data_IF_490117878566
#
_entry.id   IF_490117878566
#
_cell.length_a   1.000
_cell.length_b   1.000
_cell.length_c   1.000
_cell.angle_alpha   90.00
_cell.angle_beta   90.00
_cell.angle_gamma   90.00
#
_symmetry.space_group_name_H-M   'P 1'
#
loop_
_entity.id
_entity.type
_entity.pdbx_description
1 polymer ?
#
# COMPACT_ATOMS: atom_id res chain seq x y z
N UNK A 1 28.58 -25.27 -18.12
CA UNK A 1 27.41 -24.61 -18.29
C UNK A 1 26.96 -24.34 -16.88
N UNK A 2 25.98 -23.12 -17.03
CA UNK A 2 25.74 -22.86 -15.25
C UNK A 2 24.59 -23.75 -15.24
N UNK A 3 24.75 -24.34 -14.07
CA UNK A 3 23.63 -24.94 -13.60
C UNK A 3 22.70 -24.67 -12.85
N UNK A 4 21.68 -24.78 -13.20
CA UNK A 4 20.36 -24.08 -12.95
C UNK A 4 19.20 -25.13 -12.56
N UNK A 5 18.59 -24.75 -11.05
CA UNK A 5 17.40 -25.33 -10.61
C UNK A 5 15.80 -25.06 -11.41
N UNK A 6 15.25 -25.93 -12.36
CA UNK A 6 14.31 -25.37 -13.15
C UNK A 6 13.08 -25.62 -12.76
N UNK A 7 11.61 -25.21 -12.49
CA UNK A 7 10.60 -25.97 -12.23
C UNK A 7 9.49 -24.74 -12.65
N UNK A 8 8.28 -25.84 -13.52
CA UNK A 8 7.03 -24.78 -13.98
C UNK A 8 5.71 -24.98 -13.05
N UNK A 9 5.28 -24.01 -12.97
CA UNK A 9 3.66 -23.78 -12.19
C UNK A 9 2.95 -23.51 -13.06
N UNK A 10 1.58 -23.84 -13.06
CA UNK A 10 0.55 -23.49 -13.42
C UNK A 10 -0.64 -22.73 -13.15
N UNK A 11 -0.14 -21.27 -13.53
CA UNK A 11 -0.34 -20.00 -12.66
C UNK A 11 -0.29 -18.74 -13.10
N UNK A 12 -0.62 -17.81 -12.96
CA UNK A 12 0.03 -15.93 -14.10
C UNK A 12 0.93 -16.01 -13.12
N UNK A 13 2.10 -15.06 -13.95
CA UNK A 13 3.13 -14.64 -14.24
C UNK A 13 2.95 -13.69 -12.42
N UNK A 14 2.37 -13.11 -12.35
CA UNK A 14 1.65 -12.20 -11.55
C UNK A 14 2.27 -13.23 -10.02
N UNK A 15 0.79 -13.98 -9.92
CA UNK A 15 1.09 -15.13 -8.84
C UNK A 15 2.40 -15.76 -8.19
N UNK A 16 2.95 -16.77 -9.32
CA UNK A 16 3.86 -17.17 -8.86
C UNK A 16 5.52 -16.09 -8.99
N UNK A 17 5.43 -14.86 -9.53
CA UNK A 17 6.49 -13.46 -8.83
C UNK A 17 6.20 -13.32 -7.47
N UNK A 18 4.92 -12.83 -7.50
CA UNK A 18 4.91 -12.67 -6.12
C UNK A 18 5.14 -13.65 -4.43
N UNK A 19 4.78 -14.96 -5.19
CA UNK A 19 5.27 -15.74 -4.37
C UNK A 19 6.70 -16.01 -4.46
N UNK A 20 7.79 -16.35 -5.39
CA UNK A 20 8.84 -15.75 -5.58
C UNK A 20 9.21 -14.76 -4.60
N UNK A 21 8.63 -13.66 -4.64
CA UNK A 21 9.54 -12.82 -3.66
C UNK A 21 9.02 -12.70 -2.15
N UNK A 22 7.83 -13.90 -1.91
CA UNK A 22 7.58 -13.81 -0.55
C UNK A 22 8.33 -14.83 0.10
N UNK A 23 8.59 -15.97 -0.75
CA UNK A 23 9.85 -17.32 -0.55
C UNK A 23 10.92 -16.83 -0.17
N UNK A 24 11.34 -15.81 -0.63
CA UNK A 24 12.65 -15.16 0.00
C UNK A 24 12.62 -14.47 0.74
N UNK A 25 11.44 -13.70 1.16
CA UNK A 25 11.27 -13.18 2.16
C UNK A 25 11.14 -14.09 3.56
N UNK A 26 10.52 -15.10 3.33
CA UNK A 26 10.02 -16.17 4.53
C UNK A 26 11.16 -16.94 4.72
N UNK A 27 11.94 -17.41 4.19
CA UNK A 27 13.45 -17.84 3.99
C UNK A 27 14.44 -16.95 4.46
N UNK A 28 14.54 -15.46 5.06
CA UNK A 28 15.14 -14.87 5.55
C UNK A 28 16.42 -14.16 4.65
N UNK A 29 15.96 -14.29 3.52
CA UNK A 29 16.98 -14.04 2.44
C UNK A 29 16.76 -12.62 2.17
N UNK A 30 18.09 -11.46 1.78
CA UNK A 30 17.95 -10.64 1.66
C UNK A 30 17.34 -9.53 0.16
N UNK A 31 16.49 -9.49 -0.76
CA UNK A 31 16.11 -9.14 -1.73
C UNK A 31 17.40 -7.70 -2.30
N UNK A 32 17.75 -8.44 -3.24
CA UNK A 32 18.89 -7.00 -4.38
C UNK A 32 18.17 -6.00 -5.29
N UNK A 33 18.27 -7.03 -5.97
CA UNK A 33 16.90 -6.45 -6.65
C UNK A 33 15.95 -6.90 -7.69
N UNK A 34 15.08 -6.42 -7.98
CA UNK A 34 13.36 -6.69 -8.54
C UNK A 34 13.16 -6.28 -10.13
N UNK A 35 13.08 -6.81 -11.15
CA UNK A 35 12.82 -6.46 -12.41
C UNK A 35 11.79 -7.47 -12.54
N UNK A 36 10.30 -6.94 -12.77
CA UNK A 36 9.12 -7.48 -13.06
C UNK A 36 9.01 -7.59 -14.62
N UNK A 37 8.98 -7.00 -14.91
CA UNK A 37 9.06 -6.61 -16.80
C UNK A 37 9.86 -7.66 -17.20
N UNK A 38 11.11 -8.36 -16.31
CA UNK A 38 12.15 -9.18 -17.49
C UNK A 38 12.11 -10.75 -16.22
N UNK A 39 10.86 -10.47 -15.25
CA UNK A 39 10.81 -11.90 -14.26
C UNK A 39 12.36 -12.04 -13.86
N UNK A 40 13.08 -11.37 -13.17
CA UNK A 40 13.92 -11.16 -12.54
C UNK A 40 13.88 -10.85 -11.16
N UNK A 41 14.39 -11.71 -10.04
CA UNK A 41 14.53 -11.68 -8.75
C UNK A 41 16.02 -12.09 -8.65
N UNK A 42 16.90 -10.89 -7.95
CA UNK A 42 18.00 -11.04 -7.61
C UNK A 42 18.06 -11.35 -6.12
N UNK A 43 18.90 -12.05 -5.58
CA UNK A 43 18.66 -11.55 -3.93
C UNK A 43 20.09 -12.39 -3.10
N UNK A 44 20.63 -12.29 -1.83
CA UNK A 44 21.57 -12.59 -0.77
C UNK A 44 20.96 -13.36 -0.15
N UNK A 45 21.79 -14.72 0.35
CA UNK A 45 21.59 -15.60 1.48
C UNK A 45 21.52 -15.33 3.18
N UNK A 46 22.91 -14.23 2.96
CA UNK A 46 23.50 -13.48 3.84
C UNK A 46 24.28 -14.56 4.43
N UNK A 47 24.76 -14.24 5.63
CA UNK A 47 25.83 -15.05 6.66
C UNK A 47 25.52 -15.84 7.32
N UNK A 48 25.34 -16.84 7.04
CA UNK A 48 24.53 -18.23 7.49
C UNK A 48 25.79 -18.54 8.58
N UNK A 49 25.49 -19.41 9.83
CA UNK A 49 26.94 -19.44 10.75
C UNK A 49 28.36 -20.62 9.72
N UNK A 50 28.18 -21.00 8.98
CA UNK A 50 29.32 -21.88 8.12
C UNK A 50 29.10 -21.15 6.96
N UNK A 51 28.90 -19.91 6.54
CA UNK A 51 29.30 -19.41 5.13
C UNK A 51 29.50 -18.15 5.28
N UNK A 52 31.03 -17.80 5.31
CA UNK A 52 31.29 -16.66 5.80
C UNK A 52 31.30 -15.25 4.83
N UNK A 53 30.90 -15.84 3.57
CA UNK A 53 30.56 -15.55 2.34
C UNK A 53 29.04 -15.66 1.91
N UNK A 54 27.88 -14.37 2.26
CA UNK A 54 26.82 -14.77 1.41
C UNK A 54 26.80 -15.44 -0.05
N UNK A 55 26.01 -16.23 -0.59
CA UNK A 55 25.32 -16.34 -1.67
C UNK A 55 24.76 -15.27 -2.71
N UNK A 56 25.03 -15.05 -3.78
CA UNK A 56 24.11 -14.28 -5.00
C UNK A 56 23.72 -15.36 -5.40
N UNK A 57 22.15 -15.03 -5.46
CA UNK A 57 21.29 -15.85 -6.27
C UNK A 57 20.08 -14.65 -7.23
N UNK A 58 19.71 -15.63 -8.29
CA UNK A 58 18.89 -15.14 -9.43
C UNK A 58 18.28 -16.18 -10.11
N UNK A 59 16.50 -15.64 -9.35
CA UNK A 59 15.48 -16.54 -9.85
C UNK A 59 14.96 -15.51 -10.84
N UNK A 60 14.60 -16.44 -12.15
CA UNK A 60 14.20 -15.71 -13.51
C UNK A 60 12.87 -16.68 -13.30
N UNK A 61 11.96 -15.64 -14.28
CA UNK A 61 10.59 -15.79 -14.00
C UNK A 61 9.84 -16.04 -15.85
N UNK A 62 10.19 -16.66 -16.81
CA UNK A 62 9.20 -16.67 -17.62
C UNK A 62 8.03 -17.39 -17.87
N UNK A 63 7.28 -16.51 -18.76
CA UNK A 63 5.86 -16.86 -19.32
C UNK A 63 6.12 -17.73 -20.60
N UNK A 64 5.92 -19.08 -20.32
CA UNK A 64 5.70 -19.62 -21.65
C UNK A 64 4.58 -19.40 -22.58
N UNK A 65 3.94 -18.80 -22.23
CA UNK A 65 2.73 -18.57 -23.33
C UNK A 65 1.77 -19.58 -23.07
N UNK A 66 1.69 -20.66 -23.12
CA UNK A 66 1.06 -21.64 -22.75
C UNK A 66 0.12 -21.61 -21.28
N UNK A 67 -0.15 -20.47 -20.38
CA UNK A 67 -0.43 -20.46 -19.30
C UNK A 67 0.01 -21.13 -17.71
N UNK A 68 1.67 -21.47 -18.45
CA UNK A 68 2.71 -22.18 -17.57
C UNK A 68 3.63 -20.62 -17.30
N UNK A 69 4.06 -20.85 -15.85
CA UNK A 69 5.41 -20.09 -15.94
C UNK A 69 6.61 -20.64 -15.58
N UNK A 70 7.74 -20.66 -16.31
CA UNK A 70 8.82 -21.64 -15.66
C UNK A 70 9.86 -20.61 -14.61
N UNK A 71 10.29 -21.07 -13.39
CA UNK A 71 10.80 -20.53 -12.76
C UNK A 71 12.19 -21.65 -13.06
N UNK A 72 13.46 -20.84 -13.09
CA UNK A 72 14.63 -20.74 -12.75
C UNK A 72 15.46 -20.55 -12.11
N UNK A 73 16.50 -21.15 -10.89
CA UNK A 73 16.81 -20.22 -9.45
C UNK A 73 18.42 -20.96 -10.53
N UNK A 74 19.64 -19.61 -10.10
CA UNK A 74 21.15 -19.65 -10.42
C UNK A 74 21.49 -19.29 -9.16
N UNK A 75 22.57 -19.27 -9.23
CA UNK A 75 23.33 -18.74 -7.90
C UNK A 75 25.24 -18.77 -8.45
N UNK A 76 25.64 -17.77 -7.57
CA UNK A 76 27.07 -17.58 -7.49
C UNK A 76 27.98 -17.32 -6.28
N UNK A 77 29.16 -17.97 -5.48
CA UNK A 77 29.44 -17.31 -4.72
C UNK A 77 29.62 -16.28 -4.50
N UNK A 78 29.88 -15.51 -3.80
CA UNK A 78 30.29 -13.41 -4.01
C UNK A 78 31.81 -13.98 -3.69
N UNK A 79 32.57 -13.34 -4.52
CA UNK A 79 33.96 -13.63 -4.04
C UNK A 79 34.69 -11.97 -3.86
N UNK A 80 35.07 -12.33 -2.92
CA UNK A 80 36.06 -11.61 -2.62
C UNK A 80 37.42 -12.32 -1.95
N UNK A 81 38.61 -11.87 -3.02
CA UNK A 81 40.16 -12.33 -2.59
C UNK A 81 40.37 -14.03 -3.40
N UNK A 82 41.07 -14.13 -4.15
CA UNK A 82 41.93 -15.45 -4.39
C UNK A 82 40.78 -16.10 -5.08
N UNK A 83 40.93 -16.53 -6.82
CA UNK A 83 40.30 -17.52 -7.86
C UNK A 83 40.73 -18.78 -7.34
N UNK A 84 40.39 -19.29 -6.30
CA UNK A 84 40.29 -21.04 -6.55
C UNK A 84 38.66 -21.36 -7.25
N UNK A 85 38.56 -21.61 -7.88
CA UNK A 85 37.73 -21.98 -9.00
C UNK A 85 36.95 -23.38 -8.18
N UNK A 86 36.04 -23.64 -7.02
CA UNK A 86 35.01 -24.48 -6.63
C UNK A 86 33.85 -24.37 -7.51
N UNK A 87 33.38 -24.84 -8.11
CA UNK A 87 32.13 -24.79 -8.41
C UNK A 87 30.78 -25.61 -7.53
N UNK A 88 31.08 -24.01 -6.40
CA UNK A 88 30.33 -24.81 -5.44
C UNK A 88 28.77 -24.76 -5.66
N UNK A 89 28.00 -25.40 -6.43
CA UNK A 89 26.63 -25.88 -6.77
C UNK A 89 26.14 -26.71 -5.71
N UNK A 90 26.82 -27.42 -4.76
CA UNK A 90 26.10 -28.08 -3.75
C UNK A 90 24.91 -27.50 -2.66
N UNK A 91 26.05 -25.93 -2.36
CA UNK A 91 25.21 -25.18 -1.45
C UNK A 91 23.94 -24.18 -2.24
N UNK A 92 24.18 -23.92 -3.61
CA UNK A 92 23.26 -23.01 -4.69
C UNK A 92 22.24 -23.66 -4.61
N UNK A 93 22.43 -25.00 -5.08
CA UNK A 93 21.32 -25.58 -5.21
C UNK A 93 20.47 -26.36 -3.86
N UNK A 94 20.92 -26.36 -3.00
CA UNK A 94 20.42 -26.42 -1.64
C UNK A 94 19.39 -25.68 -1.39
N UNK A 95 19.57 -24.19 -1.78
CA UNK A 95 19.24 -22.66 -1.47
C UNK A 95 18.07 -22.42 -2.60
N UNK A 96 18.14 -23.24 -3.66
CA UNK A 96 17.13 -22.82 -5.11
C UNK A 96 15.98 -23.96 -4.89
N UNK A 97 16.37 -25.09 -4.16
CA UNK A 97 15.71 -26.14 -3.94
C UNK A 97 14.68 -25.91 -2.90
N UNK A 98 15.26 -24.87 -2.00
CA UNK A 98 14.42 -24.38 -0.99
C UNK A 98 13.45 -23.32 -1.06
N UNK A 99 13.69 -22.71 -2.08
CA UNK A 99 13.46 -21.26 -2.46
C UNK A 99 12.08 -22.06 -3.60
N UNK A 100 12.13 -23.25 -4.21
CA UNK A 100 11.52 -23.86 -4.93
C UNK A 100 10.10 -24.56 -4.13
N UNK A 101 10.76 -25.21 -3.00
CA UNK A 101 9.90 -25.77 -2.51
C UNK A 101 8.79 -24.95 -1.47
N UNK A 102 9.52 -23.57 -1.44
CA UNK A 102 8.14 -22.49 -0.36
C UNK A 102 7.79 -22.00 -1.79
N UNK A 103 8.16 -21.49 -2.77
CA UNK A 103 7.29 -21.49 -3.90
C UNK A 103 6.31 -21.85 -4.02
N UNK A 104 6.47 -23.76 -4.36
CA UNK A 104 5.43 -24.50 -4.68
C UNK A 104 4.13 -24.71 -3.07
N UNK A 105 4.89 -24.38 -1.95
CA UNK A 105 3.70 -24.71 -1.37
C UNK A 105 2.84 -23.01 -1.12
N UNK A 106 3.55 -21.64 -1.18
CA UNK A 106 2.58 -20.67 -1.69
C UNK A 106 1.65 -20.69 -2.91
N UNK A 107 2.19 -21.30 -3.71
CA UNK A 107 1.17 -21.28 -5.19
C UNK A 107 0.54 -22.08 -5.01
N UNK A 108 0.46 -23.11 -4.20
CA UNK A 108 -0.55 -23.87 -3.91
C UNK A 108 -1.44 -23.68 -2.95
N UNK A 109 -1.09 -22.81 -1.53
CA UNK A 109 -1.66 -22.03 -1.09
C UNK A 109 -2.73 -20.82 -1.69
N UNK A 110 -2.42 -20.70 -3.16
CA UNK A 110 -2.60 -19.30 -3.83
C UNK A 110 -4.21 -19.92 -4.68
N UNK A 111 -4.21 -20.70 -5.22
CA UNK A 111 -5.63 -21.56 -5.73
C UNK A 111 -6.97 -21.32 -5.36
N UNK A 112 -8.02 -20.89 -5.74
CA UNK A 112 -8.05 -19.41 -6.50
C UNK A 112 -9.04 -18.69 -6.11
N UNK A 113 -8.58 -17.70 -5.74
CA UNK A 113 -9.28 -16.01 -6.00
C UNK A 113 -9.62 -15.86 -7.77
N UNK A 114 -9.98 -15.75 -8.37
CA UNK A 114 -10.98 -15.66 -9.35
C UNK A 114 -9.97 -14.54 -9.61
N UNK A 115 -9.41 -14.34 -11.15
CA UNK A 115 -8.90 -12.84 -11.55
C UNK A 115 -9.92 -12.20 -11.22
N UNK A 116 -9.70 -11.29 -10.13
CA UNK A 116 -10.61 -9.62 -10.25
C UNK A 116 -10.41 -8.92 -11.03
N UNK A 117 -10.94 -9.32 -12.32
CA UNK A 117 -10.39 -8.64 -13.58
C UNK A 117 -10.56 -7.75 -13.07
N UNK A 118 -9.25 -6.95 -13.19
CA UNK A 118 -9.16 -4.93 -13.34
C UNK A 118 -9.48 -4.88 -14.40
N UNK A 119 -10.77 -4.19 -14.90
CA UNK A 119 -11.85 -3.93 -15.63
C UNK A 119 -10.77 -3.40 -16.61
N UNK A 120 -10.60 -4.62 -17.59
CA UNK A 120 -9.51 -4.40 -19.21
C UNK A 120 -10.73 -3.24 -19.24
N UNK A 121 -9.33 -2.02 -20.11
CA UNK A 121 -9.38 -0.63 -20.59
C UNK A 121 -11.22 -0.57 -21.16
N UNK A 122 -11.69 -0.46 -19.96
CA UNK A 122 -12.94 0.65 -20.77
C UNK A 122 -13.01 1.67 -21.58
N UNK A 123 -13.31 2.08 -22.77
CA UNK A 123 -12.80 3.37 -23.41
C UNK A 123 -13.29 4.23 -22.48
N UNK A 124 -12.78 5.22 -21.93
CA UNK A 124 -13.22 6.15 -20.64
C UNK A 124 -13.86 7.38 -21.68
N UNK A 125 -15.51 6.60 -21.65
CA UNK A 125 -16.34 7.95 -21.53
C UNK A 125 -15.92 8.42 -20.21
N UNK A 126 -15.43 9.62 -20.92
CA UNK A 126 -15.50 11.04 -20.10
C UNK A 126 -16.76 11.43 -19.02
N UNK A 127 -16.05 10.65 -17.59
CA UNK A 127 -17.18 11.29 -16.75
C UNK A 127 -16.79 13.11 -16.61
N UNK A 128 -18.15 13.29 -16.81
CA UNK A 128 -18.43 15.16 -16.82
C UNK A 128 -17.81 15.45 -15.53
N UNK A 129 -16.81 16.51 -15.44
CA UNK A 129 -16.43 16.66 -14.31
C UNK A 129 -17.13 17.91 -13.86
N UNK A 130 -18.59 17.84 -13.02
CA UNK A 130 -19.29 19.33 -13.49
C UNK A 130 -18.13 20.04 -12.48
N UNK A 131 -17.89 21.64 -13.28
CA UNK A 131 -17.10 22.17 -12.52
C UNK A 131 -17.99 23.64 -12.83
N UNK A 132 -17.88 24.64 -11.61
CA UNK A 132 -18.56 25.90 -11.30
C UNK A 132 -17.70 26.52 -11.38
N UNK A 133 -17.83 28.17 -11.32
CA UNK A 133 -17.25 29.50 -10.60
C UNK A 133 -17.42 29.84 -9.29
N UNK A 134 -16.47 29.77 -8.34
CA UNK A 134 -17.00 29.70 -7.33
C UNK A 134 -17.51 31.80 -7.00
N UNK A 135 -18.39 31.54 -6.15
CA UNK A 135 -18.73 32.70 -5.86
C UNK A 135 -18.40 34.07 -4.78
N UNK A 136 -17.01 33.22 -4.69
CA UNK A 136 -16.77 34.77 -3.82
C UNK A 136 -15.46 34.84 -4.80
N UNK A 137 -14.44 34.08 -5.57
CA UNK A 137 -13.21 34.12 -6.12
C UNK A 137 -13.22 34.26 -7.66
N UNK A 138 -14.49 33.53 -8.18
CA UNK A 138 -14.86 33.23 -9.45
C UNK A 138 -13.73 32.42 -10.33
N UNK A 139 -12.77 31.84 -9.52
CA UNK A 139 -12.31 30.41 -9.90
C UNK A 139 -12.72 29.00 -9.95
N UNK A 140 -12.31 28.35 -11.06
CA UNK A 140 -13.49 26.98 -11.08
C UNK A 140 -13.10 26.42 -10.12
N UNK A 141 -14.44 25.76 -9.59
CA UNK A 141 -13.80 24.67 -8.55
C UNK A 141 -15.13 23.38 -8.80
N UNK A 142 -14.71 22.00 -8.64
CA UNK A 142 -15.44 21.07 -8.64
C UNK A 142 -17.15 21.43 -8.33
N UNK A 143 -18.25 21.24 -8.57
CA UNK A 143 -19.89 21.84 -8.32
C UNK A 143 -19.92 21.08 -6.87
N UNK A 144 -19.64 20.09 -6.78
CA UNK A 144 -19.25 19.24 -4.96
C UNK A 144 -18.61 19.66 -4.32
N UNK A 145 -17.39 20.70 -4.63
CA UNK A 145 -16.65 21.56 -3.66
C UNK A 145 -17.23 22.05 -2.36
N UNK A 146 -16.78 21.50 -1.33
CA UNK A 146 -17.87 22.50 -0.23
C UNK A 146 -16.97 23.73 0.26
N UNK A 147 -15.89 23.81 0.15
CA UNK A 147 -14.56 24.72 0.30
C UNK A 147 -14.00 24.96 -1.24
N UNK A 148 -14.07 26.32 -1.24
CA UNK A 148 -12.82 27.05 -2.37
C UNK A 148 -11.57 26.45 -2.61
N UNK A 149 -10.87 26.01 -3.10
CA UNK A 149 -9.11 25.44 -3.07
C UNK A 149 -8.81 26.85 -3.27
N UNK A 150 -8.96 27.84 -3.65
CA UNK A 150 -8.35 28.85 -4.35
C UNK A 150 -8.68 29.91 -3.60
N UNK A 151 -9.81 30.44 -2.57
CA UNK A 151 -9.66 31.63 -1.33
C UNK A 151 -10.34 30.98 -0.09
N UNK A 152 -10.23 29.42 0.08
CA UNK A 152 -10.52 28.66 1.35
C UNK A 152 -11.86 29.16 1.82
N UNK A 153 -12.96 29.74 1.50
CA UNK A 153 -14.15 29.54 2.03
C UNK A 153 -15.05 28.75 1.65
N UNK A 154 -16.06 28.62 2.44
CA UNK A 154 -17.04 27.74 2.16
C UNK A 154 -18.04 27.77 1.08
N UNK A 155 -18.63 27.06 -0.10
CA UNK A 155 -18.92 27.60 -1.09
C UNK A 155 -20.69 26.55 -0.67
N UNK A 156 -21.23 26.78 -0.17
CA UNK A 156 -22.57 26.26 -0.09
C UNK A 156 -23.30 25.75 -1.14
N UNK A 157 -23.73 24.51 -1.53
CA UNK A 157 -24.41 24.47 -2.59
C UNK A 157 -26.03 24.78 -2.12
N UNK A 158 -26.25 25.55 -2.83
CA UNK A 158 -27.91 26.33 -2.76
C UNK A 158 -28.88 25.12 -3.29
N UNK A 159 -28.66 24.14 -2.48
CA UNK A 159 -30.37 23.48 -2.53
C UNK A 159 -31.55 23.68 -1.89
N UNK A 160 -31.94 24.42 -2.72
CA UNK A 160 -33.48 24.79 -3.02
C UNK A 160 -33.87 24.27 -4.09
N UNK A 161 -34.32 23.26 -3.50
CA UNK A 161 -35.84 22.74 -4.61
C UNK A 161 -36.64 23.70 -4.59
N UNK A 162 -37.24 24.16 -5.24
CA UNK A 162 -38.65 24.60 -5.81
C UNK A 162 -39.13 23.86 -5.45
N UNK A 163 -40.11 23.59 -3.75
CA UNK A 163 -40.98 23.28 -3.75
C UNK A 163 -42.43 23.79 -3.97
N UNK A 164 -43.81 23.27 -4.31
CA UNK A 164 -44.51 24.16 -5.24
C UNK A 164 -45.21 24.21 -3.72
N UNK A 165 -45.93 25.62 -3.25
CA UNK A 165 -46.45 25.72 -2.08
C UNK A 165 -47.48 25.28 -1.98
N UNK A 166 -48.16 24.63 -0.76
CA UNK A 166 -49.54 24.21 -0.20
C UNK A 166 -49.60 25.60 0.33
N UNK A 167 -50.96 26.33 0.19
CA UNK A 167 -51.69 26.96 0.70
C UNK A 167 -52.54 26.61 2.29
N UNK A 168 -52.95 27.72 3.30
CA UNK A 168 -52.68 27.09 4.72
C UNK A 168 -53.85 26.12 5.25
N UNK A 169 -53.67 25.16 6.57
CA UNK A 169 -54.66 24.59 7.06
C UNK A 169 -54.74 25.22 8.35
N UNK A 170 -55.62 26.01 8.80
CA UNK A 170 -55.63 26.37 10.22
C UNK A 170 -56.03 24.98 11.57
N UNK A 171 -55.32 24.94 12.24
CA UNK A 171 -56.28 24.24 13.65
C UNK A 171 -55.00 23.61 14.25
N UNK A 172 -54.63 24.15 15.31
CA UNK A 172 -55.11 24.32 16.85
C UNK A 172 -54.23 22.82 17.41
N UNK A 173 -53.89 23.15 18.73
CA UNK A 173 -53.58 23.01 19.74
C UNK A 173 -52.70 21.36 20.09
N UNK A 174 -51.61 21.57 21.14
CA UNK A 174 -51.52 21.99 22.38
C UNK A 174 -50.10 21.23 22.63
N UNK A 175 -48.98 21.54 22.84
CA UNK A 175 -48.60 21.85 24.23
C UNK A 175 -48.61 20.88 25.58
N UNK A 176 -47.35 20.40 25.73
CA UNK A 176 -46.30 19.67 27.06
C UNK A 176 -45.18 18.83 26.09
N UNK A 177 -43.70 19.49 27.13
CA UNK A 177 -43.42 19.32 28.24
C UNK A 177 -42.76 17.91 28.95
N UNK A 178 -42.25 17.29 28.86
CA UNK A 178 -41.58 16.57 29.55
C UNK A 178 -39.80 16.24 29.40
N UNK A 179 -38.96 16.58 30.24
CA UNK A 179 -37.59 17.08 30.24
C UNK A 179 -37.34 15.31 30.86
N UNK A 180 -36.44 14.70 30.58
CA UNK A 180 -35.25 13.66 30.97
C UNK A 180 -34.06 13.60 30.60
N UNK A 181 -33.04 14.40 32.19
CA UNK A 181 -31.79 13.96 31.00
C UNK A 181 -31.34 12.78 31.16
N UNK A 182 -30.72 13.34 29.42
CA UNK A 182 -29.26 11.64 29.42
C UNK A 182 -27.83 12.31 29.17
N UNK A 183 -27.61 12.19 30.25
CA UNK A 183 -26.08 12.64 30.16
C UNK A 183 -25.35 11.84 28.93
N UNK A 184 -25.06 12.41 28.05
CA UNK A 184 -24.13 11.70 26.93
C UNK A 184 -22.55 12.28 27.13
N UNK A 185 -21.87 11.37 27.45
CA UNK A 185 -20.29 12.09 27.89
C UNK A 185 -20.05 12.30 26.14
N UNK A 186 -20.08 13.93 26.03
CA UNK A 186 -19.57 14.51 24.63
C UNK A 186 -18.21 14.11 24.72
N UNK A 187 -17.84 13.11 23.71
CA UNK A 187 -16.57 12.81 23.57
C UNK A 187 -15.32 14.49 23.06
N UNK A 188 -14.53 14.00 23.87
CA UNK A 188 -14.03 15.49 24.18
C UNK A 188 -12.93 15.08 22.59
N UNK A 189 -13.07 16.45 22.21
CA UNK A 189 -13.38 16.65 20.14
C UNK A 189 -11.67 17.15 19.59
N UNK A 190 -11.36 17.63 20.63
CA UNK A 190 -10.30 18.62 21.01
C UNK A 190 -8.64 17.70 20.79
N UNK A 191 -8.43 17.15 20.32
CA UNK A 191 -7.02 16.86 19.79
C UNK A 191 -6.09 17.31 18.80
N UNK A 192 -5.07 18.21 19.49
CA UNK A 192 -4.71 18.48 18.16
C UNK A 192 -3.67 17.79 17.41
N UNK A 193 -3.17 17.62 16.21
CA UNK A 193 -2.90 16.69 15.24
C UNK A 193 -1.00 17.52 14.39
N UNK A 194 -0.29 17.03 15.10
CA UNK A 194 1.02 17.98 14.00
C UNK A 194 1.96 16.90 13.98
N UNK A 195 2.88 17.25 13.27
CA UNK A 195 4.00 16.46 11.63
C UNK A 195 4.90 16.83 12.95
N UNK A 196 5.89 16.40 13.02
CA UNK A 196 7.61 16.36 13.51
C UNK A 196 8.47 16.45 12.01
N UNK A 197 9.06 16.91 11.89
CA UNK A 197 9.83 17.17 11.33
C UNK A 197 10.56 15.71 10.36
N UNK A 198 10.54 15.02 11.77
CA UNK A 198 11.10 13.57 11.38
C UNK A 198 9.72 12.82 10.42
N UNK A 199 8.91 13.19 10.25
CA UNK A 199 7.81 12.58 10.26
C UNK A 199 6.71 11.83 10.50
N UNK A 200 7.25 11.99 12.14
CA UNK A 200 5.99 11.34 13.10
C UNK A 200 4.74 12.20 13.26
N UNK A 201 3.53 11.45 13.35
CA UNK A 201 2.48 11.96 13.35
C UNK A 201 2.23 12.18 15.20
N UNK A 202 1.75 13.07 15.88
CA UNK A 202 1.51 13.21 16.91
C UNK A 202 0.13 14.03 17.60
N UNK A 203 -0.43 13.23 18.76
CA UNK A 203 -1.18 13.88 19.35
C UNK A 203 -1.26 14.72 20.38
N UNK A 204 -1.83 16.10 20.63
CA UNK A 204 -1.30 17.07 21.93
C UNK A 204 -3.34 17.54 22.61
N UNK A 205 -3.10 17.27 23.68
CA UNK A 205 -4.02 18.03 23.77
C UNK A 205 -4.08 19.83 23.94
N UNK A 206 -5.34 20.25 23.84
CA UNK A 206 -5.60 21.70 23.84
C UNK A 206 -4.73 22.47 24.50
N UNK A 207 -4.50 22.11 25.79
CA UNK A 207 -3.83 22.26 27.09
C UNK A 207 -1.82 22.64 26.55
N UNK A 208 -1.74 22.44 25.70
CA UNK A 208 -0.39 21.85 25.32
C UNK A 208 -0.28 22.90 23.78
N UNK A 209 -1.04 24.14 23.61
CA UNK A 209 -1.16 24.87 22.46
C UNK A 209 0.06 25.96 22.78
N UNK A 210 0.77 26.61 22.24
CA UNK A 210 1.89 27.45 22.46
C UNK A 210 2.91 26.60 22.98
N UNK A 211 3.17 25.25 23.60
CA UNK A 211 3.68 24.76 24.07
C UNK A 211 4.82 24.04 23.40
N UNK A 212 6.25 23.80 23.61
CA UNK A 212 6.78 22.69 22.73
C UNK A 212 6.99 21.54 23.72
N UNK A 213 6.46 20.81 22.99
CA UNK A 213 6.79 19.37 23.58
C UNK A 213 7.69 18.47 22.92
N UNK A 214 8.35 17.40 23.07
CA UNK A 214 9.19 16.04 22.28
C UNK A 214 9.02 15.14 21.78
N UNK A 215 9.52 15.57 20.87
CA UNK A 215 8.98 14.18 19.65
C UNK A 215 9.51 12.12 20.18
N UNK A 216 8.19 11.65 20.35
CA UNK A 216 8.98 10.57 21.04
C UNK A 216 10.05 9.38 19.76
N UNK A 217 9.85 9.81 18.52
CA UNK A 217 10.65 9.24 17.37
C UNK A 217 12.31 9.50 17.52
N UNK A 218 12.14 10.92 17.62
CA UNK A 218 13.29 11.58 17.24
C UNK A 218 14.03 12.71 18.17
N UNK A 219 13.19 12.90 19.36
CA UNK A 219 13.60 13.93 20.52
C UNK A 219 13.70 15.31 20.24
N UNK A 220 13.14 15.62 18.92
CA UNK A 220 13.50 16.84 18.89
C UNK A 220 12.26 17.67 19.02
N UNK A 221 12.52 19.07 19.28
CA UNK A 221 11.25 19.83 19.84
C UNK A 221 10.35 20.19 18.89
N UNK A 222 8.87 19.98 19.05
CA UNK A 222 8.05 20.21 18.39
C UNK A 222 6.66 21.43 19.15
N UNK A 223 6.81 22.09 18.53
CA UNK A 223 5.68 23.39 18.98
C UNK A 223 4.22 22.42 18.74
N UNK A 224 3.24 22.87 19.57
CA UNK A 224 1.82 22.55 19.62
C UNK A 224 1.10 23.79 18.64
N UNK A 225 0.93 24.07 17.79
CA UNK A 225 -0.08 25.01 17.26
C UNK A 225 -1.18 24.94 17.38
#
# INVERSE_FOLDING_TARGET
MASAEIRTYRASLDAVFAAGQRAVRDLGYKIDAIDRTNGLLNFKTGISWSSWAGQEMSAMFVDNSDGTIEVSVTGRRSQSGVVLQVYDWGEAKKIATKLLAEIDRLVKSATPTPPKVQPTMHPVLTADRDERECPFCAELILSKAKVCKHCGRDVVESELPMQPVPHPVKGSVETSSASCGSTVPIPSQHDVRLICECGARLKAKPSLLGKTVRCPKCNAPVTVD
#
